data_IF_291580063667
#
_entry.id   IF_291580063667
#
_cell.length_a   1.000
_cell.length_b   1.000
_cell.length_c   1.000
_cell.angle_alpha   90.00
_cell.angle_beta   90.00
_cell.angle_gamma   90.00
#
_symmetry.space_group_name_H-M   'P 1'
#
loop_
_entity.id
_entity.type
_entity.pdbx_description
1 polymer ?
#
# COMPACT_ATOMS: atom_id res chain seq x y z
N UNK A 1 3.10 4.49 9.98
CA UNK A 1 1.83 4.48 9.96
C UNK A 1 1.35 4.19 8.18
N UNK A 2 2.24 4.77 6.91
CA UNK A 2 1.82 3.79 5.82
C UNK A 2 1.89 2.56 5.64
N UNK A 3 2.84 1.52 6.22
CA UNK A 3 2.76 0.20 5.81
C UNK A 3 1.56 -0.60 6.86
N UNK A 4 0.72 -0.06 7.65
CA UNK A 4 -0.46 -0.18 8.84
C UNK A 4 -1.20 -0.01 7.73
N UNK A 5 -1.82 1.12 7.08
CA UNK A 5 -2.52 1.57 5.73
C UNK A 5 -2.66 0.50 4.28
N UNK A 6 -1.37 0.27 3.58
CA UNK A 6 -0.86 -0.96 2.96
C UNK A 6 -1.57 -2.19 2.88
N UNK A 7 -1.45 -3.11 4.47
CA UNK A 7 -1.47 -4.12 5.21
C UNK A 7 -3.39 -3.87 5.42
N UNK A 8 -4.02 -3.25 6.04
CA UNK A 8 -5.48 -2.91 5.71
C UNK A 8 -5.71 -2.95 4.39
N UNK A 9 -5.42 -2.15 3.29
CA UNK A 9 -5.96 -2.12 1.92
C UNK A 9 -5.67 -3.60 1.78
N UNK A 10 -4.10 -4.20 1.24
CA UNK A 10 -4.39 -5.42 0.64
C UNK A 10 -5.07 -6.47 1.54
N UNK A 11 -5.46 -6.52 2.85
CA UNK A 11 -6.50 -7.28 3.90
C UNK A 11 -7.85 -6.83 2.99
N UNK A 12 -7.92 -5.95 2.29
CA UNK A 12 -9.70 -5.46 2.35
C UNK A 12 -10.42 -4.96 3.17
N UNK A 13 -9.83 -4.20 4.06
CA UNK A 13 -10.02 -3.90 5.30
C UNK A 13 -10.30 -2.29 5.63
N UNK A 14 -9.63 -1.54 4.16
CA UNK A 14 -9.51 -0.07 4.00
C UNK A 14 -9.44 0.08 2.34
N UNK A 15 -9.52 1.00 1.98
CA UNK A 15 -9.34 1.77 0.55
C UNK A 15 -8.38 2.40 0.46
N UNK A 16 -7.76 3.15 -0.64
CA UNK A 16 -6.61 3.77 -1.41
C UNK A 16 -7.59 5.19 -0.50
N UNK A 17 -8.88 5.74 -0.68
CA UNK A 17 -9.36 6.64 -0.19
C UNK A 17 -9.64 7.15 1.18
N UNK A 18 -10.14 6.06 2.13
CA UNK A 18 -9.77 6.09 3.59
C UNK A 18 -8.16 5.98 4.22
N UNK A 19 -7.23 6.68 3.30
CA UNK A 19 -5.73 7.27 3.44
C UNK A 19 -5.86 8.23 2.96
N UNK A 20 -5.35 9.24 3.79
CA UNK A 20 -4.89 11.27 3.62
C UNK A 20 -3.71 11.27 2.40
N UNK A 21 -4.00 11.75 1.99
CA UNK A 21 -3.68 12.34 0.49
C UNK A 21 -1.58 12.39 0.39
N UNK A 22 -1.44 12.90 1.71
CA UNK A 22 -0.10 12.93 1.94
C UNK A 22 1.14 11.54 2.27
N UNK A 23 -0.11 9.89 2.30
CA UNK A 23 0.27 8.70 2.49
C UNK A 23 -0.42 8.01 1.38
N UNK A 24 -1.10 8.44 0.41
CA UNK A 24 -1.62 7.87 -0.31
C UNK A 24 -0.87 7.47 -1.46
N UNK A 25 0.58 8.04 -1.89
CA UNK A 25 1.78 8.21 -2.74
C UNK A 25 2.90 7.04 -2.07
N UNK A 26 3.02 7.54 -1.07
CA UNK A 26 3.61 6.00 -0.51
C UNK A 26 3.28 4.61 -0.09
N UNK A 27 1.98 4.96 0.26
CA UNK A 27 0.68 3.25 0.61
C UNK A 27 0.76 2.87 -1.29
N UNK A 28 0.92 3.58 -2.04
CA UNK A 28 0.67 3.12 -3.39
C UNK A 28 1.85 2.72 -3.65
N UNK A 29 3.23 3.10 -3.97
CA UNK A 29 4.48 2.43 -3.85
C UNK A 29 5.06 1.48 -2.92
N UNK A 30 4.11 1.14 -1.27
CA UNK A 30 4.02 0.12 -0.88
C UNK A 30 3.71 -1.11 -1.18
N UNK A 31 2.17 -1.22 -1.88
CA UNK A 31 1.61 -1.83 -2.30
C UNK A 31 2.13 -2.47 -3.85
N UNK A 32 2.66 -1.37 -4.86
CA UNK A 32 3.23 -1.97 -6.05
C UNK A 32 4.81 -2.57 -5.81
N UNK A 33 5.43 -2.34 -4.44
CA UNK A 33 6.38 -3.23 -4.08
C UNK A 33 5.98 -4.69 -3.15
N UNK A 34 5.52 -4.60 -2.69
CA UNK A 34 4.88 -5.43 -1.80
C UNK A 34 4.23 -6.97 -2.90
N UNK A 35 3.62 -6.47 -3.87
CA UNK A 35 3.07 -7.04 -5.08
C UNK A 35 4.41 -7.35 -5.99
N UNK A 36 5.34 -7.12 -5.93
CA UNK A 36 6.45 -7.52 -6.10
C UNK A 36 7.65 -8.34 -5.99
N UNK A 37 7.11 -9.28 -4.89
CA UNK A 37 8.34 -10.33 -4.26
C UNK A 37 8.39 -11.19 -5.75
N UNK A 38 8.40 -11.16 -6.69
CA UNK A 38 8.94 -11.73 -7.67
C UNK A 38 9.33 -11.16 -9.05
N UNK A 39 10.57 -11.27 -9.22
CA UNK A 39 10.91 -10.49 -10.13
C UNK A 39 12.21 -9.50 -10.14
N UNK A 40 13.49 -10.30 -9.87
CA UNK A 40 14.91 -9.27 -9.53
C UNK A 40 14.67 -9.71 -11.22
N UNK A 41 15.71 -8.97 -11.65
CA UNK A 41 16.90 -9.12 -12.99
C UNK A 41 16.80 -10.54 -14.08
#
# INVERSE_FOLDING_TARGET
MERVYADLIQKGLKTIDDVPERLRDKVRELLKTAESGGGNE
#
